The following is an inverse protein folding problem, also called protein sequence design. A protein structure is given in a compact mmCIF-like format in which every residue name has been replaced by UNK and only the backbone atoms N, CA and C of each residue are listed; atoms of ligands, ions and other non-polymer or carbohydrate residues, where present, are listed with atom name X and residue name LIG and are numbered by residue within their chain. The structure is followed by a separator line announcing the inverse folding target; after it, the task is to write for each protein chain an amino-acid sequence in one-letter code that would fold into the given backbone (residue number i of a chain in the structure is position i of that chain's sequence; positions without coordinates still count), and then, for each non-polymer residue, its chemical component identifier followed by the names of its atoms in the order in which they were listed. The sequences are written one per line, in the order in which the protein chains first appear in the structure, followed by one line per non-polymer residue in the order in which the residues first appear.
data_IF_024293073530
#
_entry.id   IF_024293073530
#
_cell.length_a   1.000
_cell.length_b   1.000
_cell.length_c   1.000
_cell.angle_alpha   90.00
_cell.angle_beta   90.00
_cell.angle_gamma   90.00
#
_symmetry.space_group_name_H-M   'P 1'
#
loop_
_entity.id
_entity.type
_entity.pdbx_description
1 polymer ?
#
# COMPACT_ATOMS: atom_id res chain seq x y z
N UNK A 1 -14.03 7.75 -58.55
CA UNK A 1 -15.54 7.04 -56.99
C UNK A 1 -15.00 6.10 -56.61
N UNK A 2 -14.17 6.06 -55.26
CA UNK A 2 -14.20 6.66 -54.12
C UNK A 2 -15.46 5.92 -53.26
N UNK A 3 -14.69 4.88 -52.17
CA UNK A 3 -15.07 4.54 -50.97
C UNK A 3 -13.84 4.60 -49.94
N UNK A 4 -13.82 5.74 -49.30
CA UNK A 4 -12.63 5.46 -48.48
C UNK A 4 -13.14 4.78 -46.97
N UNK A 5 -12.78 4.29 -45.97
CA UNK A 5 -12.20 4.60 -44.46
C UNK A 5 -13.24 4.68 -44.40
N UNK A 6 -13.61 4.18 -42.51
CA UNK A 6 -14.09 4.27 -41.64
C UNK A 6 -14.50 3.00 -40.63
N UNK A 7 -12.93 2.69 -40.35
CA UNK A 7 -13.50 0.99 -39.44
C UNK A 7 -12.02 0.66 -39.08
N UNK A 8 -10.83 1.63 -38.21
CA UNK A 8 -10.09 1.72 -37.65
C UNK A 8 -9.54 2.19 -36.64
N UNK A 9 -10.23 3.37 -36.20
CA UNK A 9 -9.62 4.21 -35.23
C UNK A 9 -10.21 3.97 -33.80
N UNK A 10 -11.39 2.88 -33.39
CA UNK A 10 -11.52 2.62 -31.93
C UNK A 10 -11.23 1.53 -31.22
N UNK A 11 -10.58 0.55 -32.00
CA UNK A 11 -9.95 -0.41 -31.77
C UNK A 11 -7.98 -0.05 -31.68
N UNK A 12 -7.76 0.93 -32.51
CA UNK A 12 -6.48 1.64 -31.68
C UNK A 12 -6.14 2.15 -30.45
N UNK A 13 -7.83 2.74 -30.13
CA UNK A 13 -7.49 3.67 -29.31
C UNK A 13 -7.45 3.14 -27.85
N UNK A 14 -8.53 1.63 -28.10
CA UNK A 14 -8.70 0.87 -26.90
C UNK A 14 -7.32 -0.23 -26.67
N UNK A 15 -6.08 -0.29 -27.57
CA UNK A 15 -5.01 -0.83 -26.96
C UNK A 15 -4.05 0.03 -26.62
N UNK A 16 -3.99 1.37 -27.06
CA UNK A 16 -3.26 2.67 -26.39
C UNK A 16 -3.47 2.70 -25.03
N UNK A 17 -4.72 2.89 -24.44
CA UNK A 17 -4.81 3.11 -23.27
C UNK A 17 -4.84 2.08 -22.66
N UNK A 18 -4.67 0.63 -22.99
CA UNK A 18 -4.59 -0.47 -21.94
C UNK A 18 -3.32 -0.58 -21.89
N UNK A 19 -2.12 -0.23 -22.59
CA UNK A 19 -0.66 -0.33 -22.95
C UNK A 19 -0.54 1.21 -21.63
N UNK A 20 -1.06 2.41 -22.00
CA UNK A 20 -0.76 3.40 -20.99
C UNK A 20 -1.26 3.14 -19.45
N UNK A 21 -2.03 2.20 -19.22
CA UNK A 21 -2.84 1.57 -17.77
C UNK A 21 -1.44 0.71 -17.49
N UNK A 22 -0.86 -0.41 -18.49
CA UNK A 22 -0.05 -1.31 -17.59
C UNK A 22 1.72 -0.51 -17.51
N UNK A 23 1.72 0.45 -18.34
CA UNK A 23 2.57 1.50 -18.10
C UNK A 23 3.01 2.10 -16.83
N UNK A 24 1.74 2.87 -16.65
CA UNK A 24 1.84 3.16 -15.01
C UNK A 24 1.61 2.28 -14.24
N UNK A 25 1.44 1.11 -14.16
CA UNK A 25 1.66 -0.02 -13.20
C UNK A 25 3.03 -0.11 -12.90
N UNK A 26 3.79 0.42 -14.09
CA UNK A 26 5.36 -0.53 -13.69
C UNK A 26 6.05 0.74 -13.57
N UNK A 27 5.87 2.14 -13.30
CA UNK A 27 6.38 3.07 -12.92
C UNK A 27 6.49 3.38 -11.09
N UNK A 28 5.47 2.34 -10.34
CA UNK A 28 5.65 2.26 -8.87
C UNK A 28 6.38 1.87 -8.30
N UNK A 29 6.38 0.27 -9.22
CA UNK A 29 7.29 -0.79 -8.11
C UNK A 29 8.86 -0.23 -8.15
N UNK A 30 9.32 0.42 -7.98
CA UNK A 30 10.61 0.93 -8.38
C UNK A 30 10.77 1.80 -7.00
N UNK A 31 9.68 1.84 -6.17
CA UNK A 31 9.91 3.25 -5.21
C UNK A 31 9.33 2.29 -3.92
N UNK A 32 9.51 1.18 -3.42
CA UNK A 32 8.92 0.77 -2.32
C UNK A 32 9.86 -0.85 -2.45
N UNK A 33 9.64 -1.51 -1.09
CA UNK A 33 10.23 -2.90 -0.57
C UNK A 33 9.72 -3.96 -1.72
N UNK A 34 10.78 -4.48 -2.58
CA UNK A 34 10.60 -5.34 -3.47
C UNK A 34 9.58 -6.80 -3.04
N UNK A 35 8.74 -6.95 -1.62
CA UNK A 35 8.45 -7.91 -0.70
C UNK A 35 7.85 -7.91 -0.30
N UNK A 36 7.30 -6.37 -0.22
CA UNK A 36 6.24 -5.88 0.84
C UNK A 36 4.76 -5.26 -0.47
N UNK A 37 3.60 -6.20 0.23
CA UNK A 37 2.31 -6.53 -0.37
C UNK A 37 2.05 -4.83 -0.60
N UNK A 38 1.80 -3.87 0.16
CA UNK A 38 1.45 -2.67 -0.26
C UNK A 38 1.96 -1.75 1.54
N UNK A 39 3.09 -1.19 0.83
CA UNK A 39 3.32 -0.30 2.54
C UNK A 39 2.51 0.71 3.18
N UNK A 40 2.12 0.62 4.14
CA UNK A 40 1.69 1.59 5.38
C UNK A 40 1.53 3.06 4.87
N UNK A 41 0.98 3.80 4.97
CA UNK A 41 1.47 5.42 5.59
C UNK A 41 2.39 5.45 6.81
N UNK A 42 3.56 6.16 7.04
CA UNK A 42 4.01 6.30 8.28
C UNK A 42 3.16 7.19 8.54
N UNK A 43 3.86 7.43 10.71
CA UNK A 43 3.58 8.45 11.26
C UNK A 43 3.77 9.20 11.34
N UNK A 44 4.93 9.63 10.43
CA UNK A 44 6.26 10.94 10.06
C UNK A 44 5.19 11.62 9.08
N UNK A 45 4.73 10.99 8.06
CA UNK A 45 3.91 11.64 6.80
C UNK A 45 2.57 11.56 7.04
N UNK A 46 1.86 10.94 8.15
CA UNK A 46 0.34 11.13 8.56
C UNK A 46 0.59 12.34 9.72
N UNK A 47 1.36 12.72 10.75
CA UNK A 47 1.43 13.80 11.07
C UNK A 47 2.08 14.95 10.03
N UNK A 48 3.15 14.69 9.01
CA UNK A 48 3.36 16.17 7.62
C UNK A 48 2.05 16.02 7.23
N UNK A 49 1.06 15.25 6.98
CA UNK A 49 -0.12 15.91 6.03
C UNK A 49 -1.64 16.10 7.17
N UNK A 50 -1.36 16.05 7.88
CA UNK A 50 -2.20 17.06 8.96
C UNK A 50 -2.43 18.50 9.40
N UNK A 51 -3.56 18.83 9.18
CA UNK A 51 -3.07 20.66 9.47
C UNK A 51 -2.57 20.83 10.74
N UNK A 52 -2.86 20.26 11.78
CA UNK A 52 -3.22 19.68 13.49
C UNK A 52 -2.58 18.41 13.62
N UNK A 53 -1.14 18.50 14.16
CA UNK A 53 -1.04 16.93 15.14
C UNK A 53 -1.06 17.61 16.33
N UNK A 54 -1.42 17.06 17.59
CA UNK A 54 -1.37 17.43 19.05
C UNK A 54 -1.18 15.98 20.25
N UNK A 55 -0.58 16.39 21.28
CA UNK A 55 -0.38 15.00 22.38
C UNK A 55 -1.47 15.73 23.28
N UNK A 56 -2.38 14.77 23.44
CA UNK A 56 -3.46 15.73 24.47
C UNK A 56 -3.58 13.85 25.61
N UNK A 57 -4.01 14.78 27.22
CA UNK A 57 -4.16 14.11 28.27
C UNK A 57 -5.59 13.69 28.30
N UNK A 58 -6.41 12.30 28.67
CA UNK A 58 -7.61 12.29 28.66
C UNK A 58 -7.98 13.22 30.45
N UNK A 59 -8.89 14.01 30.54
CA UNK A 59 -9.24 14.36 31.96
C UNK A 59 -10.41 13.65 32.57
N UNK A 60 -11.36 13.24 31.21
CA UNK A 60 -12.85 13.05 31.79
C UNK A 60 -13.33 12.12 30.38
N UNK A 61 -14.12 11.63 30.63
CA UNK A 61 -15.43 10.67 29.81
C UNK A 61 -16.86 10.98 30.01
N UNK A 62 -17.67 11.70 29.79
CA UNK A 62 -18.88 12.02 29.87
C UNK A 62 -20.14 11.68 28.86
N UNK A 63 -21.36 10.86 29.47
CA UNK A 63 -22.93 11.13 28.09
C UNK A 63 -23.23 12.15 28.35
N UNK A 64 -23.42 13.48 27.85
CA UNK A 64 -24.05 14.41 27.85
C UNK A 64 -25.52 13.85 27.11
N UNK A 65 -26.84 13.89 27.28
CA UNK A 65 -28.14 13.99 27.23
C UNK A 65 -28.57 15.21 26.35
N UNK A 66 -29.13 15.23 25.09
CA UNK A 66 -29.30 16.79 24.59
C UNK A 66 -30.87 16.04 23.84
N UNK A 67 -31.80 16.66 24.41
CA UNK A 67 -33.15 15.75 24.07
C UNK A 67 -32.99 13.98 24.16
N UNK A 68 -33.47 13.43 23.35
CA UNK A 68 -33.30 11.81 23.06
C UNK A 68 -32.31 11.40 22.74
N UNK A 69 -31.48 12.37 22.52
CA UNK A 69 -30.04 11.67 21.54
C UNK A 69 -28.71 11.71 23.15
N UNK A 70 -28.27 10.81 23.21
CA UNK A 70 -26.99 10.97 23.92
C UNK A 70 -25.90 10.76 23.27
N UNK A 71 -25.00 12.05 23.78
CA UNK A 71 -23.51 12.44 22.81
C UNK A 71 -22.25 12.47 23.88
N UNK A 72 -21.78 10.90 23.66
CA UNK A 72 -20.41 10.61 23.76
C UNK A 72 -19.50 11.69 24.02
N UNK A 73 -18.52 12.65 25.35
CA UNK A 73 -17.89 13.51 25.40
C UNK A 73 -16.68 13.38 26.33
N UNK A 74 -15.56 13.50 25.56
CA UNK A 74 -13.85 13.57 26.58
C UNK A 74 -13.66 14.65 26.65
N UNK A 75 -13.40 14.45 27.78
CA UNK A 75 -12.49 16.44 27.73
C UNK A 75 -11.21 15.89 27.84
N UNK A 76 -10.34 16.28 27.29
CA UNK A 76 -9.20 16.48 27.10
C UNK A 76 -7.88 17.73 27.32
N UNK A 77 -7.04 17.63 27.92
CA UNK A 77 -5.97 18.50 27.76
C UNK A 77 -4.69 18.78 26.54
N UNK A 78 -5.07 19.61 25.88
CA UNK A 78 -3.62 19.75 25.13
C UNK A 78 -2.31 19.88 25.80
N UNK A 79 -1.78 18.91 25.82
CA UNK A 79 0.26 18.79 26.51
C UNK A 79 0.82 19.54 25.45
N UNK A 80 0.94 18.89 24.10
CA UNK A 80 2.12 19.56 23.47
C UNK A 80 1.61 19.79 21.85
N UNK A 81 2.05 20.47 20.92
CA UNK A 81 1.56 20.67 19.30
C UNK A 81 2.84 19.85 19.21
N UNK A 82 2.48 18.73 17.89
CA UNK A 82 3.29 18.01 17.43
C UNK A 82 3.51 18.71 15.63
N UNK A 83 2.04 19.10 15.17
CA UNK A 83 2.12 20.33 14.30
C UNK A 83 1.38 20.97 14.34
N UNK A 84 0.87 22.51 13.34
CA UNK A 84 0.12 23.01 13.17
C UNK A 84 -0.16 24.19 14.07
N UNK A 85 0.92 24.47 15.24
CA UNK A 85 0.70 25.31 16.30
C UNK A 85 0.34 27.04 15.97
N UNK A 86 0.71 27.11 14.68
CA UNK A 86 0.56 28.64 14.06
C UNK A 86 -0.30 28.30 13.64
N UNK A 87 -1.46 27.49 12.64
CA UNK A 87 -2.54 27.78 12.67
C UNK A 87 -3.45 27.31 13.78
N UNK A 88 -3.49 26.81 15.36
CA UNK A 88 -4.39 26.59 16.31
C UNK A 88 -4.37 27.79 16.67
N UNK A 89 -3.50 29.29 16.49
CA UNK A 89 -3.83 30.49 17.17
C UNK A 89 -5.00 31.19 16.12
N UNK A 90 -5.03 30.72 15.29
CA UNK A 90 -5.77 31.66 14.14
C UNK A 90 -7.14 31.43 14.13
N UNK A 91 -8.22 30.14 14.34
CA UNK A 91 -9.20 29.76 14.09
C UNK A 91 -9.80 29.20 15.78
N UNK A 92 -9.36 30.13 16.94
CA UNK A 92 -9.90 30.36 18.39
C UNK A 92 -8.69 29.29 18.73
N UNK A 93 -8.07 30.21 20.20
CA UNK A 93 -7.33 30.02 20.90
C UNK A 93 -6.90 28.84 21.32
N UNK A 94 -6.16 27.90 20.92
CA UNK A 94 -5.67 26.17 21.33
C UNK A 94 -4.30 26.76 21.71
N UNK A 95 -4.24 26.48 22.90
CA UNK A 95 -3.06 26.57 23.83
C UNK A 95 -2.56 25.10 24.15
N UNK A 96 -1.22 25.48 24.87
CA UNK A 96 -1.30 24.17 25.64
C UNK A 96 -1.41 24.31 26.60
N UNK A 97 -2.02 23.15 27.15
CA UNK A 97 -2.54 23.49 28.74
C UNK A 97 -4.13 23.49 29.33
N UNK A 98 -4.62 23.98 27.80
CA UNK A 98 -5.69 24.28 27.75
C UNK A 98 -7.25 22.86 27.61
N UNK A 99 -8.27 22.80 27.94
CA UNK A 99 -8.87 21.57 28.06
C UNK A 99 -9.67 22.07 26.93
N UNK A 100 -9.81 20.90 26.13
CA UNK A 100 -10.89 20.83 24.91
C UNK A 100 -12.03 19.71 25.25
N UNK A 101 -13.20 20.05 24.93
CA UNK A 101 -14.33 18.75 24.64
C UNK A 101 -14.54 18.57 23.43
N UNK A 102 -13.90 17.45 23.33
CA UNK A 102 -14.39 16.55 21.75
C UNK A 102 -15.52 15.66 21.68
N UNK A 103 -16.33 15.67 20.92
CA UNK A 103 -18.10 14.77 20.41
C UNK A 103 -17.37 13.55 20.12
N UNK A 104 -16.72 12.65 21.17
CA UNK A 104 -16.54 11.52 20.58
C UNK A 104 -15.67 10.52 22.29
N UNK A 105 -16.23 9.14 22.13
CA UNK A 105 -15.42 8.59 23.09
C UNK A 105 -14.36 8.28 23.23
N UNK A 106 -13.35 8.69 23.96
CA UNK A 106 -11.85 8.23 23.63
C UNK A 106 -11.84 7.34 25.11
N UNK A 107 -11.98 6.05 24.72
CA UNK A 107 -11.38 4.88 25.69
C UNK A 107 -9.74 4.90 26.64
N UNK A 108 -10.06 5.32 27.90
CA UNK A 108 -9.01 5.49 28.56
C UNK A 108 -9.14 5.92 30.02
N UNK A 109 -8.18 5.96 30.74
CA UNK A 109 -8.51 6.02 32.26
C UNK A 109 -7.84 7.78 32.32
N UNK A 110 -8.75 8.72 33.14
CA UNK A 110 -8.02 10.18 32.99
C UNK A 110 -6.60 10.28 33.24
N UNK A 111 -5.41 10.64 32.74
CA UNK A 111 -4.22 10.81 32.68
C UNK A 111 -3.47 10.09 31.79
N UNK A 112 -4.41 9.14 30.64
CA UNK A 112 -3.51 8.47 29.91
C UNK A 112 -3.12 9.69 28.78
N UNK A 113 -2.49 9.57 27.79
CA UNK A 113 -2.25 10.40 26.43
C UNK A 113 -2.58 9.70 25.60
N UNK A 114 -2.55 10.47 24.32
CA UNK A 114 -3.48 10.12 22.81
C UNK A 114 -2.73 11.22 22.09
N UNK A 115 -2.68 10.64 20.69
CA UNK A 115 -1.90 11.34 19.86
C UNK A 115 -3.48 11.64 18.96
N UNK A 116 -4.23 12.72 18.77
CA UNK A 116 -5.04 13.22 17.72
C UNK A 116 -4.32 14.47 16.19
N UNK A 117 -5.01 13.78 14.94
CA UNK A 117 -4.68 14.38 14.09
C UNK A 117 -5.95 14.90 13.45
N UNK A 118 -5.73 16.38 13.11
CA UNK A 118 -6.49 17.15 12.58
C UNK A 118 -6.41 17.88 11.23
N UNK A 119 -7.53 18.15 10.68
CA UNK A 119 -7.48 18.81 9.14
C UNK A 119 -8.53 20.33 9.78
N UNK A 120 -8.09 20.92 9.07
CA UNK A 120 -8.81 22.40 8.94
C UNK A 120 -10.11 21.96 7.51
N UNK A 121 -10.81 23.15 7.42
CA UNK A 121 -11.87 22.71 6.41
C UNK A 121 -11.20 23.84 5.44
N UNK A 122 -10.59 22.59 4.18
CA UNK A 122 -10.50 23.79 3.06
C UNK A 122 -11.01 24.59 2.62
N UNK A 123 -10.43 25.94 1.92
CA UNK A 123 -10.97 27.39 1.58
C UNK A 123 -11.62 27.30 0.05
N UNK A 124 -11.39 26.11 -0.53
CA UNK A 124 -12.12 25.60 -2.01
C UNK A 124 -13.24 25.18 -1.91
N UNK A 125 -14.16 25.14 -0.82
CA UNK A 125 -15.94 25.08 -1.08
C UNK A 125 -16.38 26.75 -1.51
N UNK A 126 -16.18 27.10 -2.90
CA UNK A 126 -17.34 28.14 -3.30
C UNK A 126 -18.59 26.84 -2.96
N UNK A 127 -19.29 26.97 -1.69
CA UNK A 127 -20.48 26.24 -1.30
C UNK A 127 -20.95 27.28 -1.50
N UNK A 128 -22.04 26.74 -2.92
CA UNK A 128 -23.12 26.93 -3.31
C UNK A 128 -24.13 26.39 -2.59
N UNK A 129 -24.43 26.86 -1.32
CA UNK A 129 -25.24 26.30 -0.65
C UNK A 129 -26.72 26.28 -1.36
N UNK A 130 -26.93 25.19 -2.33
CA UNK A 130 -28.18 24.66 -2.66
C UNK A 130 -29.34 24.50 -1.58
N UNK A 131 -29.70 25.78 -1.63
CA UNK A 131 -31.27 25.77 -0.71
C UNK A 131 -32.52 25.26 -1.44
N UNK A 132 -32.86 23.95 -1.26
CA UNK A 132 -33.81 23.57 -2.10
C UNK A 132 -35.13 24.23 -1.86
N UNK A 133 -35.42 25.88 -2.40
CA UNK A 133 -36.71 26.03 -2.51
C UNK A 133 -37.80 25.26 -3.24
N UNK A 134 -38.46 24.29 -2.26
CA UNK A 134 -39.69 23.05 -2.33
C UNK A 134 -40.57 24.24 -3.36
N UNK A 135 -40.48 23.94 -4.73
CA UNK A 135 -41.21 24.49 -5.49
C UNK A 135 -41.81 23.82 -6.51
N UNK A 136 -42.93 22.96 -5.87
CA UNK A 136 -43.71 22.22 -6.13
C UNK A 136 -45.20 22.40 -5.66
N UNK A 137 -46.18 23.03 -6.32
CA UNK A 137 -47.53 23.10 -6.49
C UNK A 137 -47.82 23.58 -7.95
N UNK A 138 -48.60 22.61 -8.58
CA UNK A 138 -49.79 22.44 -9.88
C UNK A 138 -50.25 21.21 -10.15
N UNK A 139 -51.92 21.33 -10.29
CA UNK A 139 -52.62 20.51 -10.57
C UNK A 139 -53.29 19.98 -9.56
N UNK A 140 -54.55 19.89 -9.24
CA UNK A 140 -56.09 20.88 -9.96
C UNK A 140 -57.33 19.66 -9.58
N UNK A 141 -58.15 21.05 -8.92
CA UNK A 141 -59.81 21.03 -9.35
C UNK A 141 -60.50 21.35 -8.34
N UNK A 142 -60.73 22.58 -8.80
CA UNK A 142 -62.48 22.85 -8.69
C UNK A 142 -62.98 23.12 -6.55
N UNK A 143 -63.85 24.35 -6.49
CA UNK A 143 -64.52 24.89 -7.22
C UNK A 143 -65.24 25.78 -6.47
N UNK A 144 -65.36 27.34 -6.63
CA UNK A 144 -66.70 28.20 -6.28
C UNK A 144 -66.46 28.92 -4.47
N UNK A 145 -66.41 30.04 -4.33
CA UNK A 145 -67.15 31.02 -4.21
C UNK A 145 -66.42 32.37 -4.20
N UNK A 146 -66.83 33.82 -4.24
CA UNK A 146 -66.29 34.69 -4.46
C UNK A 146 -66.15 35.44 -3.68
N UNK A 147 -65.30 36.41 -2.54
CA UNK A 147 -65.43 37.99 -2.76
C UNK A 147 -64.18 39.09 -2.31
N UNK A 148 -63.50 39.45 -3.13
CA UNK A 148 -63.04 40.53 -3.27
C UNK A 148 -62.30 41.26 -1.86
N UNK A 149 -61.09 41.88 -1.96
CA UNK A 149 -60.17 42.73 -1.95
C UNK A 149 -59.29 43.06 -0.48
N UNK A 150 -58.42 43.18 -0.68
CA UNK A 150 -57.36 44.15 0.11
C UNK A 150 -57.09 44.03 1.16
N UNK A 151 -55.30 43.50 1.41
CA UNK A 151 -55.11 44.18 2.79
C UNK A 151 -53.58 44.42 2.38
N UNK A 152 -53.78 45.65 3.13
CA UNK A 152 -51.88 46.33 3.39
C UNK A 152 -51.55 46.07 4.40
N UNK A 153 -50.12 45.27 4.08
CA UNK A 153 -49.30 45.09 5.87
C UNK A 153 -49.28 46.02 6.94
N UNK A 154 -48.88 45.71 7.43
CA UNK A 154 -48.74 46.11 9.24
C UNK A 154 -46.62 45.15 9.25
N UNK A 155 -46.03 45.75 9.87
CA UNK A 155 -44.60 44.87 10.26
C UNK A 155 -44.88 45.34 11.90
N UNK A 156 -44.72 44.06 12.53
CA UNK A 156 -44.87 43.75 13.84
C UNK A 156 -43.50 43.51 14.07
N UNK A 157 -42.73 44.57 14.79
CA UNK A 157 -41.42 44.47 15.41
C UNK A 157 -41.67 43.97 17.30
N UNK A 158 -41.01 42.93 17.77
CA UNK A 158 -41.48 42.85 18.81
C UNK A 158 -39.66 42.69 19.48
N UNK A 159 -40.09 44.26 20.17
CA UNK A 159 -38.67 44.38 21.90
C UNK A 159 -38.93 43.45 22.69
N UNK A 160 -37.74 42.78 22.95
CA UNK A 160 -36.93 41.62 24.17
C UNK A 160 -36.95 43.16 25.19
N UNK A 161 -37.85 43.09 26.10
CA UNK A 161 -37.46 43.58 27.73
C UNK A 161 -36.38 42.51 28.44
N UNK A 162 -35.49 43.62 28.93
CA UNK A 162 -34.86 42.93 29.70
C UNK A 162 -35.72 42.72 30.62
N UNK A 163 -34.99 41.20 31.75
CA UNK A 163 -34.99 41.41 33.35
C UNK A 163 -33.56 40.74 33.64
N UNK A 164 -33.25 41.28 34.73
CA UNK A 164 -31.85 40.88 35.60
C UNK A 164 -32.55 40.27 36.88
N UNK A 165 -31.69 38.76 36.96
CA UNK A 165 -31.60 38.34 38.32
C UNK A 165 -30.18 37.36 38.27
N UNK A 166 -29.18 37.81 38.94
CA UNK A 166 -28.45 37.96 39.87
C UNK A 166 -27.48 36.20 39.80
N UNK A 167 -26.31 36.35 39.54
CA UNK A 167 -25.59 35.54 40.22
C UNK A 167 -25.38 33.83 40.23
N UNK A 168 -24.74 33.50 39.86
CA UNK A 168 -23.33 32.07 39.65
C UNK A 168 -22.49 32.01 38.99
N UNK A 169 -21.93 32.88 38.75
CA UNK A 169 -21.33 32.84 37.29
C UNK A 169 -19.96 31.57 37.67
N UNK A 170 -20.10 30.54 37.36
CA UNK A 170 -19.26 29.32 37.21
C UNK A 170 -18.48 29.68 35.71
N UNK A 171 -17.56 30.11 35.57
CA UNK A 171 -16.72 30.12 34.28
C UNK A 171 -16.52 28.67 33.73
N UNK A 172 -17.46 28.34 32.87
CA UNK A 172 -17.99 27.27 31.68
C UNK A 172 -16.35 27.89 31.08
N UNK A 173 -14.67 28.28 31.71
CA UNK A 173 -13.80 28.05 30.27
C UNK A 173 -13.74 26.34 29.66
N UNK A 174 -14.99 26.00 28.82
CA UNK A 174 -14.79 25.01 28.71
C UNK A 174 -14.98 24.92 26.84
N UNK A 175 -14.38 25.37 25.84
CA UNK A 175 -13.98 26.05 24.80
C UNK A 175 -14.70 24.80 23.97
N UNK A 176 -15.94 24.81 23.58
CA UNK A 176 -16.64 24.20 22.77
C UNK A 176 -15.14 23.85 21.66
N UNK A 177 -15.04 23.07 20.69
CA UNK A 177 -14.00 22.80 19.81
C UNK A 177 -14.49 23.68 18.97
N UNK A 178 -13.33 24.36 18.52
CA UNK A 178 -13.54 25.35 17.53
C UNK A 178 -14.73 24.59 15.99
N UNK A 179 -15.45 24.68 16.13
CA UNK A 179 -16.55 24.03 14.70
C UNK A 179 -15.92 23.87 13.62
N UNK A 180 -14.98 23.92 13.22
CA UNK A 180 -14.16 24.24 11.83
C UNK A 180 -13.28 23.07 12.03
N UNK A 181 -12.49 22.33 13.41
CA UNK A 181 -11.49 21.28 13.20
C UNK A 181 -12.27 19.75 13.30
N UNK A 182 -11.69 19.03 11.78
CA UNK A 182 -12.19 17.72 11.51
C UNK A 182 -11.01 16.99 12.17
N UNK A 183 -11.20 16.43 13.90
CA UNK A 183 -10.11 15.43 14.83
C UNK A 183 -10.78 13.63 13.90
N UNK A 184 -9.80 13.70 13.46
CA UNK A 184 -9.52 11.57 13.20
C UNK A 184 -9.43 10.75 14.49
N UNK A 185 -9.67 9.24 14.39
CA UNK A 185 -9.95 8.78 15.29
C UNK A 185 -8.18 8.95 16.23
N UNK A 186 -8.73 8.87 17.63
CA UNK A 186 -7.33 9.24 18.31
C UNK A 186 -6.30 7.41 18.27
N UNK A 187 -5.13 8.04 18.50
CA UNK A 187 -4.00 6.74 18.82
C UNK A 187 -4.09 7.13 20.29
N UNK A 188 -3.97 5.84 21.20
CA UNK A 188 -3.30 5.97 22.62
C UNK A 188 -1.80 5.98 21.98
N UNK A 189 -1.02 6.86 22.76
CA UNK A 189 0.26 7.12 23.04
C UNK A 189 0.97 6.66 24.41
N UNK A 190 2.06 6.05 24.37
CA UNK A 190 2.80 5.63 25.59
C UNK A 190 4.04 7.22 25.46
N UNK A 191 4.98 6.95 26.77
CA UNK A 191 5.60 8.11 26.89
C UNK A 191 7.03 7.74 25.58
N UNK A 192 6.97 6.69 25.17
CA UNK A 192 8.01 6.17 24.69
C UNK A 192 7.45 6.35 23.49
N UNK A 193 6.28 6.25 23.14
CA UNK A 193 5.96 6.94 21.64
C UNK A 193 6.17 8.37 21.73
N UNK A 194 6.14 8.95 22.29
CA UNK A 194 6.12 10.48 22.39
C UNK A 194 7.64 11.23 22.09
N UNK A 195 8.37 10.04 22.81
CA UNK A 195 9.94 10.42 22.55
C UNK A 195 10.16 9.62 21.19
N UNK A 196 9.54 8.56 20.26
CA UNK A 196 9.79 8.00 19.87
C UNK A 196 9.39 9.18 18.50
N UNK A 197 8.38 10.06 18.25
CA UNK A 197 7.88 10.81 17.10
C UNK A 197 8.55 12.00 17.32
N UNK A 198 8.82 12.66 18.46
CA UNK A 198 10.01 13.73 18.73
C UNK A 198 11.26 13.60 18.38
N UNK A 199 11.87 12.37 18.28
CA UNK A 199 12.96 11.95 17.60
C UNK A 199 13.22 11.26 16.02
N UNK A 200 11.95 11.10 15.81
CA UNK A 200 11.61 10.84 14.65
C UNK A 200 12.60 11.91 13.30
N UNK A 201 13.48 11.23 12.59
CA UNK A 201 13.52 12.06 10.97
C UNK A 201 12.25 12.59 10.50
N UNK A 202 12.19 13.70 10.13
CA UNK A 202 10.98 14.10 9.45
C UNK A 202 11.48 13.37 7.75
N UNK A 203 9.77 14.17 6.99
CA UNK A 203 10.03 13.58 5.80
C UNK A 203 10.92 13.74 5.01
N UNK A 204 11.25 15.09 4.90
CA UNK A 204 12.37 16.00 4.39
C UNK A 204 14.08 15.54 4.00
N UNK A 205 13.86 14.13 5.45
CA UNK A 205 15.32 13.66 5.30
C UNK A 205 15.33 12.59 4.03
N UNK A 206 16.21 12.15 3.33
CA UNK A 206 16.41 11.14 2.83
C UNK A 206 16.51 9.84 3.46
N UNK A 207 15.59 9.00 2.84
CA UNK A 207 15.09 7.57 3.47
C UNK A 207 16.37 7.32 3.83
N UNK A 208 16.96 6.76 3.16
CA UNK A 208 18.59 5.65 3.60
C UNK A 208 19.40 6.55 4.86
N UNK A 209 19.41 7.61 4.86
CA UNK A 209 19.82 8.19 6.53
C UNK A 209 18.54 8.24 7.83
N UNK A 210 16.87 8.16 7.28
CA UNK A 210 16.01 8.00 8.07
C UNK A 210 15.99 6.22 8.91
N UNK A 211 16.27 5.03 8.07
CA UNK A 211 16.19 4.12 8.10
C UNK A 211 16.96 3.54 9.50
N UNK A 212 18.25 4.18 9.86
CA UNK A 212 19.05 3.28 11.01
C UNK A 212 18.16 3.99 12.07
N UNK A 213 17.30 4.88 12.08
CA UNK A 213 16.46 5.49 13.60
C UNK A 213 15.51 4.30 13.42
N UNK A 214 14.53 4.31 12.59
CA UNK A 214 13.28 3.37 12.69
C UNK A 214 14.33 1.78 12.86
N UNK A 215 14.96 1.49 12.38
CA UNK A 215 15.62 -0.03 12.48
C UNK A 215 15.75 -0.39 13.74
N UNK A 216 16.08 0.34 15.01
CA UNK A 216 15.51 0.10 16.28
C UNK A 216 14.31 -0.69 17.25
N UNK A 217 13.48 0.02 16.37
CA UNK A 217 12.02 -0.09 16.60
C UNK A 217 11.20 -1.19 15.97
N UNK A 218 11.87 -1.90 15.07
CA UNK A 218 11.24 -2.58 14.09
C UNK A 218 10.36 -3.86 15.05
N UNK A 219 10.69 -4.47 16.10
CA UNK A 219 10.44 -5.60 17.17
C UNK A 219 9.60 -4.55 18.18
N UNK A 220 9.40 -3.19 18.06
CA UNK A 220 9.49 -2.66 19.59
C UNK A 220 8.22 -3.31 19.93
N UNK A 221 7.82 -3.53 21.27
CA UNK A 221 6.95 -3.81 22.06
C UNK A 221 5.47 -2.97 21.66
N UNK A 222 5.89 -1.75 22.03
CA UNK A 222 4.55 -0.88 21.79
C UNK A 222 4.46 -0.71 19.92
N UNK A 223 3.18 -1.65 19.67
CA UNK A 223 2.46 -1.57 18.43
C UNK A 223 3.11 0.33 17.22
N UNK A 224 2.96 0.83 18.16
CA UNK A 224 2.74 2.04 17.18
C UNK A 224 4.28 2.45 16.56
N UNK A 225 5.16 2.21 17.48
CA UNK A 225 6.69 2.18 17.56
C UNK A 225 6.58 0.75 16.50
N UNK A 226 6.75 -0.23 15.91
CA UNK A 226 7.04 -1.29 15.63
C UNK A 226 6.25 -1.29 14.29
N UNK A 227 4.80 -1.02 14.07
CA UNK A 227 4.08 -0.74 12.92
C UNK A 227 4.82 -0.04 12.11
N UNK A 228 4.91 1.47 12.47
CA UNK A 228 5.57 2.77 11.83
C UNK A 228 7.07 2.43 11.52
N UNK A 229 7.39 1.82 12.39
CA UNK A 229 9.32 1.41 12.25
C UNK A 229 8.91 0.36 10.88
N UNK A 230 8.22 -0.39 11.00
CA UNK A 230 8.40 -1.68 9.76
C UNK A 230 7.93 -1.14 8.59
N UNK A 231 6.53 0.05 8.65
CA UNK A 231 6.51 0.70 7.36
C UNK A 231 7.27 1.84 6.84
N UNK A 232 8.20 2.45 7.46
CA UNK A 232 9.36 3.50 6.89
C UNK A 232 10.20 2.02 5.92
N UNK A 233 10.21 0.66 6.38
CA UNK A 233 11.30 -0.17 5.78
C UNK A 233 10.30 -0.46 4.50
N UNK A 234 9.22 -0.60 5.09
CA UNK A 234 8.39 -1.40 3.88
C UNK A 234 8.16 -0.42 2.46
N UNK A 235 8.24 1.33 2.80
CA UNK A 235 8.11 2.23 1.58
C UNK A 235 9.53 2.50 0.97
N UNK A 236 10.70 1.85 1.98
CA UNK A 236 11.93 1.91 1.60
C UNK A 236 12.24 1.49 -0.24
N UNK A 237 13.16 1.90 -0.89
CA UNK A 237 13.81 1.69 -1.82
C UNK A 237 15.04 0.55 -1.67
N UNK A 238 14.91 -0.57 -2.46
CA UNK A 238 15.98 -1.73 -2.20
C UNK A 238 17.35 -1.24 -2.25
N UNK A 239 17.67 -0.20 -3.03
CA UNK A 239 18.90 0.62 -2.49
C UNK A 239 19.34 0.68 -1.45
N UNK A 240 18.17 1.80 -0.81
CA UNK A 240 18.23 2.19 0.87
C UNK A 240 18.43 1.37 1.78
N UNK A 241 17.60 0.59 1.43
CA UNK A 241 17.95 -0.71 2.51
C UNK A 241 19.28 -1.25 2.62
N UNK A 242 19.84 -1.66 1.20
CA UNK A 242 20.55 -2.17 0.95
C UNK A 242 22.37 -1.01 1.39
N UNK A 243 22.05 0.18 1.51
CA UNK A 243 22.94 0.76 1.95
C UNK A 243 23.40 0.66 3.41
N UNK A 244 22.06 0.21 4.34
CA UNK A 244 22.15 0.16 5.96
C UNK A 244 22.59 -0.97 6.09
N UNK A 245 23.06 -1.89 5.44
CA UNK A 245 23.63 -3.52 5.69
C UNK A 245 24.18 -3.16 6.70
N UNK A 246 25.21 -2.48 6.80
CA UNK A 246 26.29 -2.83 7.93
C UNK A 246 25.84 -2.27 9.14
N UNK A 247 24.70 -1.88 9.33
CA UNK A 247 24.27 -1.81 10.56
C UNK A 247 22.58 -2.33 10.81
N UNK A 248 22.40 -3.73 10.35
CA UNK A 248 21.11 -4.61 10.69
C UNK A 248 21.64 -5.35 11.73
N UNK A 249 20.72 -5.87 12.59
CA UNK A 249 20.51 -6.49 13.59
C UNK A 249 20.83 -7.76 13.65
N UNK A 250 21.37 -8.20 12.83
CA UNK A 250 22.09 -9.80 12.60
C UNK A 250 21.15 -10.81 13.45
N UNK A 251 22.04 -10.84 14.73
CA UNK A 251 21.32 -11.81 15.17
C UNK A 251 20.03 -11.50 15.98
N UNK A 252 19.34 -10.56 15.70
CA UNK A 252 18.06 -10.35 15.86
C UNK A 252 17.01 -10.84 14.98
N UNK A 253 17.69 -10.43 13.57
CA UNK A 253 17.10 -11.00 12.68
C UNK A 253 16.78 -12.43 12.46
N UNK A 254 17.32 -13.30 12.69
CA UNK A 254 17.25 -14.77 13.03
C UNK A 254 17.02 -15.14 14.16
N UNK A 255 16.53 -14.23 15.17
CA UNK A 255 15.76 -14.85 16.13
C UNK A 255 14.27 -14.15 16.28
N UNK A 256 14.11 -13.23 14.96
CA UNK A 256 12.85 -12.85 14.30
C UNK A 256 12.13 -13.82 13.73
N UNK A 257 12.75 -14.13 12.69
CA UNK A 257 12.90 -15.11 11.36
C UNK A 257 12.55 -16.51 11.86
N UNK A 258 13.00 -17.18 13.03
CA UNK A 258 12.55 -18.81 13.68
C UNK A 258 11.34 -18.48 14.90
N UNK A 259 11.05 -17.23 14.66
CA UNK A 259 10.07 -17.18 15.76
C UNK A 259 8.34 -17.27 15.20
N UNK A 260 7.97 -18.95 15.24
CA UNK A 260 7.09 -18.94 15.35
C UNK A 260 5.22 -18.18 14.92
N UNK A 261 5.66 -17.43 15.53
CA UNK A 261 3.87 -16.36 15.66
C UNK A 261 4.48 -14.94 15.15
N UNK A 262 5.84 -15.10 14.38
CA UNK A 262 6.23 -13.73 13.53
C UNK A 262 4.82 -13.51 12.03
N UNK A 263 4.64 -12.12 12.22
CA UNK A 263 3.56 -12.16 10.88
C UNK A 263 4.28 -12.02 9.64
N UNK A 264 3.75 -12.94 8.31
CA UNK A 264 3.84 -13.47 7.40
C UNK A 264 4.51 -12.06 6.49
N UNK A 265 3.71 -10.78 6.34
CA UNK A 265 4.48 -9.35 6.16
C UNK A 265 5.59 -8.98 6.45
N UNK A 266 6.35 -9.42 8.12
CA UNK A 266 7.48 -8.96 8.18
C UNK A 266 8.86 -10.09 8.17
N UNK A 267 8.38 -11.29 7.69
CA UNK A 267 9.07 -12.35 7.51
C UNK A 267 9.99 -12.08 6.13
N UNK A 268 9.72 -11.75 5.05
CA UNK A 268 10.05 -11.24 3.78
C UNK A 268 10.93 -9.91 3.98
N UNK A 269 10.62 -9.15 4.80
CA UNK A 269 11.49 -8.18 4.78
C UNK A 269 12.89 -8.75 5.73
N UNK A 270 12.68 -9.19 6.74
CA UNK A 270 13.36 -9.94 7.52
C UNK A 270 14.82 -10.97 6.60
N UNK A 271 13.92 -11.78 5.67
CA UNK A 271 14.50 -12.52 5.01
C UNK A 271 15.91 -11.89 4.25
N UNK A 272 14.97 -10.65 3.35
CA UNK A 272 16.18 -10.23 2.85
C UNK A 272 17.17 -9.33 3.58
N UNK A 273 16.72 -8.67 4.59
CA UNK A 273 17.57 -8.14 5.35
C UNK A 273 18.89 -8.93 5.58
N UNK A 274 18.26 -9.99 6.37
CA UNK A 274 19.86 -11.24 6.38
C UNK A 274 20.21 -11.47 5.50
N UNK A 275 19.60 -11.82 4.12
CA UNK A 275 20.67 -11.98 3.24
C UNK A 275 21.09 -10.93 2.76
N UNK A 276 21.47 -9.47 3.43
CA UNK A 276 21.97 -8.55 2.75
C UNK A 276 22.85 -7.92 3.46
N UNK A 277 22.88 -8.26 4.82
CA UNK A 277 24.10 -8.09 6.37
C UNK A 277 24.63 -9.48 7.06
N UNK A 278 24.17 -10.82 6.59
CA UNK A 278 24.71 -12.11 6.62
C UNK A 278 25.99 -12.60 6.23
N UNK A 279 26.05 -14.14 6.63
CA UNK A 279 27.54 -14.49 5.67
C UNK A 279 26.69 -16.19 5.66
N UNK A 280 27.72 -17.06 5.51
CA UNK A 280 26.99 -18.14 5.11
C UNK A 280 26.67 -19.62 6.26
N UNK A 281 26.78 -18.81 7.91
CA UNK A 281 25.95 -19.85 8.62
C UNK A 281 24.50 -18.93 8.34
N UNK A 282 24.35 -17.88 7.60
CA UNK A 282 23.07 -17.87 7.82
C UNK A 282 22.41 -17.84 6.08
N UNK A 283 23.48 -18.34 5.18
CA UNK A 283 22.31 -19.30 4.02
C UNK A 283 22.14 -20.65 4.56
N UNK A 284 22.84 -21.40 5.64
CA UNK A 284 22.45 -22.68 6.30
C UNK A 284 21.21 -22.46 7.14
N UNK A 285 20.75 -21.52 7.65
CA UNK A 285 19.90 -20.93 8.59
C UNK A 285 18.74 -20.58 6.96
N UNK A 286 18.84 -19.79 6.51
CA UNK A 286 17.21 -19.66 5.86
C UNK A 286 17.30 -21.04 4.91
N UNK A 287 18.23 -21.40 4.46
CA UNK A 287 17.67 -23.03 3.93
C UNK A 287 16.79 -23.78 4.63
N UNK A 288 17.38 -23.69 6.09
CA UNK A 288 16.56 -24.49 6.95
C UNK A 288 14.99 -24.16 7.21
N UNK A 289 15.11 -22.85 7.20
CA UNK A 289 13.90 -21.78 7.60
C UNK A 289 12.62 -22.21 6.35
N UNK A 290 13.47 -22.21 5.06
CA UNK A 290 12.50 -22.00 3.51
C UNK A 290 12.31 -24.17 3.30
N UNK A 291 12.99 -24.76 3.87
CA UNK A 291 12.96 -26.70 4.08
C UNK A 291 12.23 -26.94 5.10
N UNK A 292 11.81 -25.99 5.95
CA UNK A 292 10.97 -26.58 7.11
C UNK A 292 9.31 -26.29 6.25
N UNK A 293 9.24 -25.50 5.53
CA UNK A 293 7.99 -25.09 4.79
C UNK A 293 7.33 -26.71 4.14
N UNK A 294 6.38 -27.70 4.28
CA UNK A 294 6.39 -28.68 3.25
C UNK A 294 5.96 -28.36 1.75
N UNK A 295 6.94 -28.66 0.63
CA UNK A 295 6.53 -28.13 -0.55
C UNK A 295 5.54 -29.22 -1.06
N UNK A 296 4.40 -29.96 -0.11
CA UNK A 296 3.51 -30.64 -0.77
C UNK A 296 2.31 -30.44 -0.22
N UNK A 297 2.20 -29.23 0.50
CA UNK A 297 1.00 -28.63 1.12
C UNK A 297 -0.40 -29.55 1.72
N UNK A 298 0.34 -31.27 1.89
CA UNK A 298 -0.70 -31.87 2.75
C UNK A 298 -1.44 -32.25 4.12
N UNK A 299 -0.66 -30.97 4.79
CA UNK A 299 -1.24 -30.29 6.02
C UNK A 299 -1.45 -29.27 5.74
N UNK A 300 -3.00 -28.91 6.13
CA UNK A 300 -3.43 -28.01 6.28
C UNK A 300 -3.44 -27.00 7.25
N UNK A 301 -2.70 -27.24 8.20
CA UNK A 301 -2.60 -26.20 9.36
C UNK A 301 -0.87 -25.48 8.62
N UNK A 302 -0.37 -25.95 7.73
CA UNK A 302 0.85 -25.27 7.14
C UNK A 302 0.26 -24.67 5.90
N UNK A 303 -0.43 -23.70 5.65
CA UNK A 303 -0.82 -23.15 4.30
C UNK A 303 -0.09 -22.07 4.36
N UNK A 304 0.80 -21.72 3.15
CA UNK A 304 1.85 -20.85 2.69
C UNK A 304 2.09 -20.08 3.40
N UNK A 305 3.55 -19.62 4.29
CA UNK A 305 3.40 -18.31 4.85
C UNK A 305 4.05 -17.39 3.75
N UNK A 306 2.95 -16.11 3.50
CA UNK A 306 3.88 -15.14 3.34
C UNK A 306 4.86 -14.66 3.59
N UNK A 307 5.22 -14.15 2.75
CA UNK A 307 6.92 -13.52 2.99
C UNK A 307 7.79 -14.64 2.70
N UNK A 308 7.39 -15.65 2.36
CA UNK A 308 8.61 -16.70 2.13
C UNK A 308 9.44 -16.30 0.99
N UNK A 309 9.12 -15.82 0.06
CA UNK A 309 9.85 -15.30 -0.85
C UNK A 309 10.83 -14.55 -0.87
N UNK A 310 11.08 -13.49 0.11
CA UNK A 310 11.87 -12.52 1.02
C UNK A 310 12.91 -13.38 1.22
N UNK A 311 12.39 -14.81 2.28
CA UNK A 311 13.52 -15.68 2.52
C UNK A 311 14.01 -16.60 1.60
N UNK A 312 13.86 -16.61 0.59
CA UNK A 312 14.38 -17.41 -0.56
C UNK A 312 15.11 -15.97 -1.20
N UNK A 313 14.85 -14.58 -1.82
CA UNK A 313 15.49 -13.83 -1.83
C UNK A 313 16.88 -13.50 -0.96
N UNK A 314 16.36 -13.81 0.25
CA UNK A 314 18.02 -13.79 1.02
C UNK A 314 18.85 -14.37 1.32
N UNK A 315 18.01 -16.07 0.86
CA UNK A 315 19.11 -17.17 0.55
C UNK A 315 19.63 -16.94 -0.91
N UNK A 316 19.42 -16.47 -2.07
CA UNK A 316 19.97 -16.28 -3.09
C UNK A 316 20.97 -15.39 -2.65
N UNK A 317 20.63 -13.93 -2.34
CA UNK A 317 21.98 -13.22 -1.68
C UNK A 317 23.26 -13.68 -1.38
N UNK A 318 23.05 -14.45 -0.51
CA UNK A 318 23.96 -15.21 0.31
C UNK A 318 24.72 -16.68 -0.53
N UNK A 319 24.04 -17.05 -1.49
CA UNK A 319 23.84 -18.36 -2.23
C UNK A 319 24.53 -18.27 -3.44
N UNK A 320 24.31 -17.11 -4.24
CA UNK A 320 23.79 -17.00 -5.76
C UNK A 320 23.91 -18.35 -6.77
N UNK A 321 23.89 -18.86 -7.32
CA UNK A 321 23.80 -20.20 -8.41
C UNK A 321 23.60 -21.19 -7.46
N UNK A 322 24.08 -21.91 -6.04
CA UNK A 322 23.73 -22.76 -5.57
C UNK A 322 22.83 -22.73 -5.02
N UNK A 323 21.97 -21.39 -4.52
CA UNK A 323 20.92 -21.15 -4.02
C UNK A 323 20.05 -21.30 -5.24
N UNK A 324 19.68 -20.80 -6.47
CA UNK A 324 19.12 -21.44 -7.83
C UNK A 324 19.23 -22.98 -8.02
N UNK A 325 20.14 -23.40 -7.67
CA UNK A 325 20.11 -25.38 -7.88
C UNK A 325 19.14 -25.61 -6.56
N UNK A 326 18.74 -24.74 -5.46
CA UNK A 326 18.64 -25.54 -4.36
C UNK A 326 16.50 -25.54 -4.34
N UNK A 327 16.46 -24.32 -5.05
CA UNK A 327 15.53 -23.46 -5.29
C UNK A 327 14.56 -24.78 -6.27
N UNK A 328 15.25 -25.15 -7.38
CA UNK A 328 15.08 -25.92 -8.45
C UNK A 328 14.56 -27.23 -7.86
N UNK A 329 15.61 -27.59 -7.62
CA UNK A 329 15.04 -29.01 -6.27
C UNK A 329 14.03 -29.05 -5.72
N UNK A 330 13.68 -27.95 -5.08
CA UNK A 330 13.08 -27.79 -3.91
C UNK A 330 11.73 -27.33 -4.29
N UNK A 331 11.35 -26.32 -5.10
CA UNK A 331 10.29 -25.19 -5.43
C UNK A 331 9.64 -25.34 -6.54
N UNK A 332 11.20 -25.60 -7.83
CA UNK A 332 10.15 -25.01 -8.96
C UNK A 332 10.32 -26.70 -9.44
N UNK A 333 9.50 -27.49 -9.28
CA UNK A 333 9.40 -28.81 -9.49
C UNK A 333 7.95 -29.74 -9.57
N UNK A 334 7.62 -30.10 -10.28
CA UNK A 334 6.18 -31.05 -10.18
C UNK A 334 5.64 -31.25 -8.87
N UNK A 335 4.33 -30.89 -8.76
CA UNK A 335 3.18 -31.17 -7.46
C UNK A 335 3.96 -30.50 -6.65
N UNK A 336 4.59 -29.39 -6.39
CA UNK A 336 4.31 -28.37 -5.46
C UNK A 336 3.60 -27.42 -5.80
N UNK A 337 3.12 -26.90 -4.79
CA UNK A 337 2.10 -25.93 -4.81
C UNK A 337 2.29 -24.89 -5.55
N UNK A 338 1.38 -23.78 -6.10
CA UNK A 338 1.51 -22.81 -6.87
C UNK A 338 1.93 -21.68 -6.12
N UNK A 339 1.46 -21.25 -4.86
CA UNK A 339 1.93 -20.21 -4.06
C UNK A 339 3.51 -20.22 -3.51
N UNK A 340 3.86 -21.77 -3.40
CA UNK A 340 5.36 -21.34 -2.81
C UNK A 340 6.14 -21.59 -4.10
N UNK A 341 5.68 -21.54 -5.37
CA UNK A 341 6.08 -21.90 -6.54
C UNK A 341 6.21 -20.63 -7.31
N UNK A 342 5.14 -19.54 -6.81
CA UNK A 342 5.34 -18.29 -7.19
C UNK A 342 6.26 -17.07 -6.23
N UNK A 343 6.12 -17.33 -4.82
CA UNK A 343 7.63 -17.23 -4.05
C UNK A 343 8.73 -17.19 -4.43
N UNK A 344 8.75 -18.67 -5.32
CA UNK A 344 10.39 -19.14 -5.16
C UNK A 344 10.60 -17.97 -7.06
N UNK A 345 9.67 -17.88 -7.47
CA UNK A 345 9.52 -16.84 -9.02
C UNK A 345 9.78 -15.45 -8.52
N UNK A 346 9.24 -15.06 -7.63
CA UNK A 346 9.16 -13.65 -6.77
C UNK A 346 10.98 -13.43 -6.33
N UNK A 347 11.48 -14.41 -5.67
CA UNK A 347 12.67 -14.40 -5.17
C UNK A 347 13.71 -14.51 -6.83
N UNK A 348 13.54 -14.99 -7.76
CA UNK A 348 14.16 -15.02 -8.82
C UNK A 348 14.39 -13.69 -9.45
N UNK A 349 13.14 -13.18 -9.52
CA UNK A 349 13.20 -11.78 -10.60
C UNK A 349 13.42 -10.70 -9.77
N UNK A 350 13.30 -10.67 -8.39
CA UNK A 350 13.65 -9.95 -7.34
C UNK A 350 15.42 -10.05 -7.55
N UNK A 351 15.96 -11.22 -7.74
CA UNK A 351 17.53 -11.13 -8.27
C UNK A 351 17.81 -10.38 -9.74
N UNK A 352 16.98 -10.93 -10.24
CA UNK A 352 16.88 -10.62 -11.74
C UNK A 352 17.21 -8.93 -11.72
N UNK A 353 16.36 -8.06 -10.86
CA UNK A 353 15.95 -6.92 -11.21
C UNK A 353 17.05 -5.79 -10.66
N UNK A 354 17.38 -6.23 -9.44
CA UNK A 354 18.34 -5.84 -8.20
C UNK A 354 19.60 -5.90 -8.27
N UNK A 355 20.03 -7.84 -8.69
CA UNK A 355 21.04 -7.88 -7.85
C UNK A 355 21.68 -8.75 -9.20
N UNK A 356 21.44 -8.19 -10.64
CA UNK A 356 21.57 -9.25 -12.01
C UNK A 356 23.18 -9.55 -12.04
N UNK A 357 23.99 -8.75 -11.28
CA UNK A 357 25.75 -8.88 -11.20
C UNK A 357 25.81 -10.26 -9.83
N UNK A 358 24.96 -10.53 -9.35
CA UNK A 358 24.95 -11.77 -8.88
C UNK A 358 24.71 -13.36 -9.28
N UNK A 359 23.94 -13.20 -9.77
CA UNK A 359 23.68 -14.59 -10.75
C UNK A 359 23.47 -14.30 -12.23
N UNK A 360 23.98 -14.75 -13.04
CA UNK A 360 24.11 -15.05 -14.59
C UNK A 360 22.82 -14.37 -14.96
N UNK A 361 22.17 -13.68 -15.84
CA UNK A 361 21.03 -13.79 -16.48
C UNK A 361 20.26 -15.05 -17.24
N UNK A 362 21.12 -15.64 -18.05
CA UNK A 362 21.24 -16.94 -18.49
C UNK A 362 20.86 -18.03 -17.50
N UNK A 363 21.41 -18.21 -16.20
CA UNK A 363 20.98 -19.23 -15.29
C UNK A 363 20.02 -18.58 -14.79
N UNK A 364 19.49 -17.61 -14.47
CA UNK A 364 18.04 -16.93 -14.10
C UNK A 364 17.04 -17.53 -15.05
N UNK A 365 17.03 -17.19 -16.41
CA UNK A 365 16.13 -17.56 -17.60
C UNK A 365 16.06 -19.01 -18.02
N UNK A 366 17.08 -19.78 -17.64
CA UNK A 366 17.13 -21.70 -17.36
C UNK A 366 16.13 -21.68 -16.75
N UNK A 367 16.55 -21.27 -15.17
CA UNK A 367 15.52 -21.70 -13.97
C UNK A 367 14.04 -21.33 -14.43
N UNK A 368 13.33 -20.59 -15.25
CA UNK A 368 11.98 -19.56 -15.36
C UNK A 368 11.43 -20.51 -16.53
N UNK A 369 12.55 -20.90 -17.63
CA UNK A 369 12.02 -22.16 -18.38
C UNK A 369 11.39 -23.66 -17.88
N UNK A 370 11.96 -23.89 -16.85
CA UNK A 370 11.66 -24.88 -16.57
C UNK A 370 10.27 -25.19 -16.04
N UNK A 371 9.43 -24.07 -15.50
CA UNK A 371 8.14 -23.65 -15.46
C UNK A 371 6.85 -23.99 -16.68
N UNK A 372 7.81 -24.09 -18.12
CA UNK A 372 6.60 -23.56 -18.91
C UNK A 372 6.03 -25.36 -19.07
N UNK A 373 6.80 -26.31 -18.32
CA UNK A 373 5.41 -27.55 -18.12
C UNK A 373 4.46 -27.13 -17.25
N UNK A 374 4.94 -26.36 -16.13
CA UNK A 374 3.91 -26.46 -15.39
C UNK A 374 2.14 -25.26 -15.63
N UNK A 375 1.23 -26.08 -15.78
CA UNK A 375 0.03 -25.77 -16.74
C UNK A 375 -0.57 -24.48 -15.64
N UNK A 376 -0.44 -24.24 -14.62
CA UNK A 376 -1.02 -23.42 -13.59
C UNK A 376 0.03 -21.54 -14.07
N UNK A 377 0.73 -21.91 -13.77
CA UNK A 377 2.30 -21.21 -14.05
C UNK A 377 2.54 -20.77 -15.22
N UNK A 378 1.93 -21.37 -16.67
CA UNK A 378 2.60 -21.16 -17.67
C UNK A 378 2.37 -19.78 -18.49
N UNK A 379 1.00 -18.89 -18.72
CA UNK A 379 1.13 -17.58 -18.99
C UNK A 379 2.00 -16.67 -18.40
N UNK A 380 2.04 -16.99 -16.82
CA UNK A 380 3.28 -16.15 -15.76
C UNK A 380 4.46 -16.37 -16.16
N UNK A 381 4.74 -17.45 -16.39
CA UNK A 381 6.19 -18.03 -17.47
C UNK A 381 6.59 -17.45 -18.57
N UNK A 382 5.51 -17.55 -19.48
CA UNK A 382 5.95 -16.85 -20.94
C UNK A 382 5.48 -15.26 -20.85
N UNK A 383 5.09 -14.81 -20.18
CA UNK A 383 4.78 -13.31 -20.27
C UNK A 383 6.60 -12.95 -19.15
N UNK A 384 7.01 -13.32 -18.70
CA UNK A 384 8.47 -13.04 -17.94
C UNK A 384 9.12 -13.42 -18.53
N UNK A 385 9.43 -14.51 -19.30
CA UNK A 385 10.38 -14.56 -20.73
C UNK A 385 10.36 -13.83 -21.72
N UNK A 386 8.94 -13.20 -21.70
CA UNK A 386 8.87 -12.37 -23.01
C UNK A 386 9.66 -11.08 -22.30
N UNK A 387 9.19 -10.71 -21.10
CA UNK A 387 9.71 -9.42 -20.76
C UNK A 387 11.64 -9.27 -20.44
N UNK A 388 11.79 -10.38 -20.08
CA UNK A 388 13.18 -10.92 -19.80
C UNK A 388 14.25 -10.83 -21.77
N UNK A 389 13.37 -10.85 -23.02
CA UNK A 389 13.77 -11.49 -23.68
C UNK A 389 14.48 -12.37 -24.27
N UNK A 390 14.39 -13.44 -23.60
CA UNK A 390 14.57 -14.83 -23.86
C UNK A 390 13.92 -15.57 -24.58
N UNK A 391 14.18 -15.35 -26.06
CA UNK A 391 13.88 -15.78 -27.22
C UNK A 391 14.50 -17.19 -27.15
N UNK A 392 15.49 -17.79 -26.87
CA UNK A 392 15.81 -19.10 -26.91
C UNK A 392 14.53 -20.18 -26.72
N UNK A 393 13.80 -19.60 -25.78
CA UNK A 393 12.42 -20.34 -25.51
C UNK A 393 11.36 -20.57 -26.90
N UNK A 394 11.84 -19.79 -27.60
CA UNK A 394 11.03 -20.36 -28.79
C UNK A 394 10.03 -22.15 -28.91
N UNK A 395 11.80 -22.27 -29.88
CA UNK A 395 10.94 -24.03 -29.89
C UNK A 395 10.21 -25.21 -29.18
N UNK A 396 10.32 -24.33 -27.99
CA UNK A 396 9.65 -25.08 -26.54
C UNK A 396 8.27 -24.58 -26.50
N UNK A 397 7.80 -23.27 -26.71
CA UNK A 397 6.45 -22.78 -27.32
C UNK A 397 5.68 -22.69 -28.16
N UNK A 398 6.67 -22.88 -29.35
CA UNK A 398 6.10 -23.29 -30.66
C UNK A 398 5.36 -24.69 -30.74
N UNK A 399 6.49 -25.59 -29.62
CA UNK A 399 6.00 -27.13 -29.30
C UNK A 399 4.57 -27.10 -28.43
N UNK A 400 4.63 -26.64 -27.45
CA UNK A 400 3.77 -26.46 -26.66
C UNK A 400 2.56 -25.97 -27.50
N UNK A 401 2.71 -24.81 -28.34
CA UNK A 401 1.31 -24.15 -29.28
C UNK A 401 0.60 -25.48 -29.65
N UNK A 402 1.86 -26.36 -30.34
CA UNK A 402 0.97 -27.04 -31.45
C UNK A 402 0.60 -28.69 -30.95
N UNK A 403 0.99 -29.11 -29.40
CA UNK A 403 0.65 -30.54 -29.15
C UNK A 403 -0.04 -30.84 -28.35
N UNK A 404 -0.27 -29.02 -27.28
CA UNK A 404 -0.24 -29.01 -25.59
C UNK A 404 -1.41 -28.11 -25.38
N UNK A 405 -1.62 -27.23 -26.50
CA UNK A 405 -2.35 -26.07 -26.01
C UNK A 405 -4.01 -26.08 -26.70
N UNK A 406 -4.54 -27.41 -27.27
CA UNK A 406 -5.02 -27.49 -28.51
C UNK A 406 -6.63 -26.58 -27.88
N UNK A 407 -6.92 -27.26 -26.16
CA UNK A 407 -8.14 -26.71 -25.17
C UNK A 407 -7.86 -25.40 -24.51
N UNK A 408 -6.38 -24.97 -24.84
CA UNK A 408 -6.35 -23.54 -23.94
C UNK A 408 -5.42 -22.61 -24.69
N UNK A 409 -7.07 -21.33 -25.05
CA UNK A 409 -6.73 -20.06 -25.40
C UNK A 409 -6.24 -19.74 -24.94
N UNK A 410 -5.86 -19.39 -23.54
CA UNK A 410 -5.28 -18.81 -22.78
C UNK A 410 -3.80 -18.69 -22.87
N UNK A 411 -3.21 -19.91 -22.85
CA UNK A 411 -2.22 -20.54 -23.05
C UNK A 411 -1.52 -19.89 -24.58
N UNK A 412 -2.74 -19.99 -25.58
CA UNK A 412 -2.28 -20.06 -27.31
C UNK A 412 -2.05 -18.54 -27.21
N UNK A 413 -2.74 -17.42 -26.93
CA UNK A 413 -2.85 -16.11 -26.58
C UNK A 413 -1.46 -15.77 -26.11
N UNK A 414 -1.46 -16.15 -24.96
CA UNK A 414 0.31 -15.72 -24.41
C UNK A 414 1.67 -16.11 -25.45
N UNK A 415 1.44 -17.12 -26.20
CA UNK A 415 2.03 -17.62 -27.14
C UNK A 415 2.17 -16.94 -28.25
N UNK A 416 1.21 -16.34 -28.73
CA UNK A 416 0.95 -15.41 -30.02
C UNK A 416 1.54 -14.08 -29.63
N UNK A 417 1.27 -13.91 -28.45
CA UNK A 417 2.01 -12.23 -27.91
C UNK A 417 4.03 -12.69 -27.88
N UNK A 418 3.95 -13.83 -27.17
CA UNK A 418 5.52 -13.55 -27.46
C UNK A 418 5.91 -13.52 -28.99
N UNK A 419 5.33 -14.58 -29.64
CA UNK A 419 6.49 -14.20 -30.91
C UNK A 419 5.75 -13.11 -31.57
N UNK A 420 4.89 -12.11 -31.08
CA UNK A 420 4.51 -10.81 -31.74
C UNK A 420 5.91 -10.05 -31.06
N UNK A 421 6.41 -10.27 -29.78
CA UNK A 421 7.71 -9.54 -29.45
C UNK A 421 8.71 -10.32 -29.83
N UNK A 422 8.87 -11.88 -30.44
CA UNK A 422 10.21 -12.41 -30.49
C UNK A 422 10.36 -11.96 -32.27
N UNK A 423 9.22 -11.78 -32.95
CA UNK A 423 9.79 -11.39 -34.22
C UNK A 423 10.19 -9.77 -34.56
N UNK A 424 10.22 -9.16 -33.55
CA UNK A 424 11.39 -7.41 -33.42
C UNK A 424 12.31 -7.90 -32.92
N UNK A 425 12.85 -9.09 -32.93
CA UNK A 425 14.32 -9.78 -31.71
C UNK A 425 15.09 -9.16 -32.96
N UNK A 426 16.19 -8.30 -32.81
CA UNK A 426 17.42 -8.31 -33.60
C UNK A 426 18.89 -8.90 -32.97
N UNK A 427 19.91 -9.25 -33.41
CA UNK A 427 21.02 -9.51 -33.16
C UNK A 427 21.87 -8.48 -32.93
N UNK A 428 23.13 -8.69 -32.04
CA UNK A 428 23.89 -7.25 -31.89
C UNK A 428 24.55 -6.50 -33.42
N UNK A 429 24.49 -7.20 -34.45
CA UNK A 429 24.86 -6.97 -35.49
C UNK A 429 23.23 -5.92 -36.25
N UNK A 430 22.39 -6.33 -35.68
CA UNK A 430 21.07 -5.46 -36.19
C UNK A 430 20.39 -6.27 -37.19
N UNK A 431 21.05 -7.70 -37.76
CA UNK A 431 20.17 -8.49 -38.64
C UNK A 431 19.20 -8.93 -37.51
N UNK A 432 18.06 -9.68 -38.66
CA UNK A 432 16.67 -10.56 -38.03
C UNK A 432 16.97 -11.68 -37.39
N UNK A 433 17.05 -11.73 -36.15
CA UNK A 433 17.67 -13.17 -35.07
C UNK A 433 17.12 -14.57 -36.15
N UNK A 434 17.48 -15.72 -36.08
CA UNK A 434 16.49 -16.96 -36.23
C UNK A 434 15.36 -17.18 -35.73
N UNK A 435 15.72 -16.73 -34.47
CA UNK A 435 14.19 -16.71 -33.63
C UNK A 435 13.33 -16.00 -33.93
N UNK A 436 13.77 -14.73 -34.27
CA UNK A 436 12.73 -13.78 -34.78
C UNK A 436 12.08 -14.10 -35.95
N UNK A 437 13.04 -14.86 -37.16
CA UNK A 437 12.40 -15.72 -38.37
C UNK A 437 11.19 -16.63 -38.27
N UNK A 438 11.80 -17.32 -37.32
CA UNK A 438 10.78 -18.70 -36.77
C UNK A 438 9.70 -17.94 -36.25
N UNK A 439 9.63 -17.22 -35.24
CA UNK A 439 8.20 -16.45 -34.88
C UNK A 439 7.30 -15.77 -35.89
N UNK A 440 8.46 -14.88 -36.92
CA UNK A 440 7.55 -14.71 -38.09
C UNK A 440 6.51 -15.04 -39.08
N UNK A 441 7.38 -16.86 -39.38
CA UNK A 441 7.05 -17.84 -40.14
C UNK A 441 5.71 -18.43 -39.62
N UNK A 442 6.04 -18.70 -38.06
CA UNK A 442 4.73 -19.01 -37.22
C UNK A 442 3.52 -18.28 -37.27
N UNK A 443 3.46 -16.98 -37.01
CA UNK A 443 2.30 -16.06 -37.22
C UNK A 443 1.94 -16.06 -38.13
N UNK A 444 2.76 -16.33 -39.49
CA UNK A 444 2.09 -16.18 -40.58
C UNK A 444 1.23 -17.39 -41.08
N UNK A 445 1.44 -18.94 -40.22
CA UNK A 445 0.97 -19.99 -40.40
C UNK A 445 -0.34 -20.62 -39.32
N UNK A 446 -0.26 -19.39 -38.41
CA UNK A 446 -1.19 -20.21 -37.38
C UNK A 446 -2.53 -19.29 -37.52
N UNK A 447 -2.76 -18.51 -38.80
CA UNK A 447 -4.17 -17.82 -38.71
C UNK A 447 -4.61 -16.28 -38.08
N UNK A 448 -3.60 -15.61 -36.99
CA UNK A 448 -4.23 -14.90 -36.17
C UNK A 448 -4.09 -13.52 -37.03
#
# INVERSE_FOLDING_TARGET
MASLKCGNRAQRLTLLSAVAIGAMLAGNVLRACPFCLSPPMTLVKEIANSDIAVIVELLKFEVVQKGAVQIPQSTVRIREFLQGAEYATKFGPLQSGQPLVLSQEIAGAPGDLFLLLGSLPSNDSSTESTFATNTEAATSSSSDEASSADSGGGIVTADLKSTESVSKRIQRTSFLIPELISWDPYAPVSREAIRYIKNAPGESVEQVQRLPYFMKFLENPDPLLSIDAWAEFANATYDDVKAVKDRMPREQLRQWIADPMMTPERLGLYGMMLGLCGNADDAVFLEKQIGAVPPTGKDEKEFFRYGTDGLMGGYLLLTGEDGVAFLEQTRLKPGVPTDSVHAAVQAIQFIWSYESSLIPQSRLKSSMRRLLSNNDLRILTITNLARWKDWECWPELEQIFRNESADDRATQKAIVQFAEECRKATTADGSVSDMARAADKFLAQAEV
#
